data_IF_904587627593
#
_entry.id   IF_904587627593
#
_cell.length_a   1.000
_cell.length_b   1.000
_cell.length_c   1.000
_cell.angle_alpha   90.00
_cell.angle_beta   90.00
_cell.angle_gamma   90.00
#
_symmetry.space_group_name_H-M   'P 1'
#
loop_
_entity.id
_entity.type
_entity.pdbx_description
1 polymer ?
#
# COMPACT_ATOMS: atom_id res chain seq x y z
N UNK A 1 27.16 -14.47 10.64
CA UNK A 1 28.20 -15.01 9.64
C UNK A 1 28.93 -13.71 9.00
N UNK A 2 30.47 -13.99 8.75
CA UNK A 2 30.66 -13.02 7.28
C UNK A 2 30.75 -13.89 6.25
N UNK A 3 29.85 -12.89 4.65
CA UNK A 3 30.05 -13.81 3.67
C UNK A 3 31.22 -13.34 3.21
N UNK A 4 32.09 -14.82 2.13
CA UNK A 4 32.81 -14.45 1.05
C UNK A 4 32.41 -13.84 -0.45
N UNK A 5 33.74 -12.67 -0.34
CA UNK A 5 33.29 -11.81 -1.79
C UNK A 5 32.08 -12.75 -2.92
N UNK A 6 32.61 -13.56 -2.74
CA UNK A 6 31.53 -14.46 -3.70
C UNK A 6 30.44 -15.33 -3.57
N UNK A 7 30.40 -14.98 -2.55
CA UNK A 7 28.93 -15.38 -1.88
C UNK A 7 27.58 -14.78 -2.17
N UNK A 8 26.59 -15.32 -2.54
CA UNK A 8 25.36 -14.78 -3.07
C UNK A 8 24.51 -14.64 -1.66
N UNK A 9 24.56 -13.00 -1.63
CA UNK A 9 23.84 -12.08 -1.02
C UNK A 9 22.49 -12.50 -0.99
N UNK A 10 21.66 -13.22 0.23
CA UNK A 10 20.38 -13.69 0.05
C UNK A 10 19.25 -12.18 0.07
N UNK A 11 18.12 -12.27 0.42
CA UNK A 11 16.87 -11.07 0.05
C UNK A 11 16.95 -10.55 1.81
N UNK A 12 17.77 -9.22 2.25
CA UNK A 12 18.04 -8.98 3.58
C UNK A 12 17.64 -7.78 4.00
N UNK A 13 17.48 -7.31 4.39
CA UNK A 13 17.56 -5.81 4.75
C UNK A 13 19.11 -5.71 5.28
N UNK A 14 19.31 -4.05 4.50
CA UNK A 14 21.10 -3.97 4.70
C UNK A 14 20.77 -2.47 6.15
N UNK A 15 21.81 -2.80 6.37
CA UNK A 15 22.59 -1.46 7.57
C UNK A 15 24.07 -1.39 6.93
N UNK A 16 24.12 -0.32 7.10
CA UNK A 16 25.61 0.02 7.08
C UNK A 16 25.95 0.56 8.91
N UNK A 17 27.46 0.17 9.24
CA UNK A 17 28.04 0.43 10.19
C UNK A 17 29.44 1.03 10.00
N UNK A 18 29.41 2.02 9.67
CA UNK A 18 31.26 2.13 9.55
C UNK A 18 31.32 2.12 8.11
N UNK A 19 32.64 1.19 7.59
CA UNK A 19 32.83 0.29 7.02
C UNK A 19 32.48 -0.93 6.86
N UNK A 20 31.17 -1.37 7.72
CA UNK A 20 30.73 -2.59 7.60
C UNK A 20 29.31 -2.68 7.09
N UNK A 21 29.04 -3.35 6.63
CA UNK A 21 27.58 -3.85 5.57
C UNK A 21 26.55 -5.00 6.56
N UNK A 22 25.73 -4.73 7.17
CA UNK A 22 25.08 -5.85 8.22
C UNK A 22 23.99 -6.01 7.11
N UNK A 23 23.82 -7.63 7.12
CA UNK A 23 22.75 -8.22 6.19
C UNK A 23 21.93 -8.90 7.22
N UNK A 24 20.48 -8.87 7.56
CA UNK A 24 19.69 -9.44 7.89
C UNK A 24 18.63 -10.29 7.15
N UNK A 25 18.63 -11.33 7.01
CA UNK A 25 18.06 -12.51 6.59
C UNK A 25 16.80 -11.90 6.51
N UNK A 26 15.75 -11.92 5.34
CA UNK A 26 14.34 -11.68 5.41
C UNK A 26 13.58 -13.32 5.15
N UNK A 27 14.19 -14.32 4.47
CA UNK A 27 13.84 -15.69 4.55
C UNK A 27 13.53 -16.27 5.97
N UNK A 28 12.53 -16.78 6.32
CA UNK A 28 11.66 -17.35 7.40
C UNK A 28 11.47 -16.65 8.72
N UNK A 29 11.59 -14.82 7.89
CA UNK A 29 11.58 -14.05 9.75
C UNK A 29 10.00 -13.52 9.03
N UNK A 30 10.14 -13.55 7.79
CA UNK A 30 8.55 -13.04 7.24
C UNK A 30 8.13 -14.12 6.44
N UNK A 31 6.65 -14.07 6.54
CA UNK A 31 6.00 -15.41 5.58
C UNK A 31 5.72 -14.51 4.38
N UNK A 32 5.58 -14.27 3.46
CA UNK A 32 5.72 -14.30 2.05
C UNK A 32 4.19 -14.14 1.40
N UNK A 33 4.18 -15.07 1.82
CA UNK A 33 2.12 -15.74 1.03
C UNK A 33 1.37 -15.26 1.63
N UNK A 34 1.54 -14.99 3.21
CA UNK A 34 0.85 -14.22 4.25
C UNK A 34 0.59 -12.71 3.81
N UNK A 35 1.96 -12.16 3.51
CA UNK A 35 2.36 -10.59 3.30
C UNK A 35 0.94 -10.41 2.18
N UNK A 36 1.94 -11.00 1.16
CA UNK A 36 1.26 -10.90 -0.36
C UNK A 36 -0.69 -11.40 -0.23
N UNK A 37 -1.48 -11.85 0.46
CA UNK A 37 -2.29 -11.57 0.94
C UNK A 37 -2.90 -10.81 2.16
N UNK A 38 -2.44 -10.57 2.74
CA UNK A 38 -2.54 -9.27 3.47
C UNK A 38 -2.43 -7.94 2.58
N UNK A 39 -1.56 -7.63 2.07
CA UNK A 39 -1.57 -6.66 0.81
C UNK A 39 -2.80 -6.85 -0.02
N UNK A 40 -2.81 -7.66 -0.77
CA UNK A 40 -3.78 -8.16 -2.01
C UNK A 40 -5.89 -7.81 -1.37
N UNK A 41 -5.73 -8.19 0.11
CA UNK A 41 -7.00 -7.78 0.51
C UNK A 41 -6.88 -6.50 1.00
N UNK A 42 -6.04 -5.67 1.52
CA UNK A 42 -5.89 -3.97 1.75
C UNK A 42 -5.80 -3.74 0.41
N UNK A 43 -5.37 -3.87 -0.77
CA UNK A 43 -5.68 -3.06 -2.46
C UNK A 43 -6.99 -3.42 -2.25
N UNK A 44 -7.86 -4.63 -2.31
CA UNK A 44 -9.15 -4.36 -2.78
C UNK A 44 -10.18 -3.93 -1.24
N UNK A 45 -9.39 -4.01 -0.83
CA UNK A 45 -10.83 -3.14 0.25
C UNK A 45 -10.71 -1.19 -0.24
N UNK A 46 -9.57 -1.12 -0.62
CA UNK A 46 -9.26 0.37 -1.16
C UNK A 46 -9.72 0.58 -2.39
N UNK A 47 -9.82 -0.66 -3.21
CA UNK A 47 -10.59 -0.58 -4.45
C UNK A 47 -11.89 -0.56 -4.59
N UNK A 48 -12.33 -1.30 -3.57
CA UNK A 48 -13.94 -1.16 -3.48
C UNK A 48 -14.45 0.16 -2.69
N UNK A 49 -13.69 1.12 -2.25
CA UNK A 49 -13.95 1.70 -1.44
C UNK A 49 -13.73 3.17 -2.28
N UNK A 50 -12.81 3.03 -3.41
CA UNK A 50 -12.64 3.72 -4.32
C UNK A 50 -13.80 3.77 -5.30
N UNK A 51 -14.14 2.53 -5.88
CA UNK A 51 -14.93 2.17 -6.96
C UNK A 51 -16.30 3.09 -6.40
N UNK A 52 -17.18 2.71 -4.88
CA UNK A 52 -17.76 3.23 -4.07
C UNK A 52 -18.04 4.69 -4.21
N UNK A 53 -16.89 5.53 -3.74
CA UNK A 53 -16.97 6.76 -3.83
C UNK A 53 -17.06 7.52 -5.73
N UNK A 54 -16.62 6.46 -6.27
CA UNK A 54 -16.37 7.05 -7.44
C UNK A 54 -18.13 7.00 -7.98
N UNK A 55 -18.22 5.83 -8.16
CA UNK A 55 -19.99 5.69 -8.44
C UNK A 55 -21.24 6.12 -7.82
N UNK A 56 -20.82 7.18 -6.56
CA UNK A 56 -21.68 8.30 -5.79
C UNK A 56 -21.27 9.74 -6.53
N UNK A 57 -20.30 9.84 -7.08
CA UNK A 57 -20.38 11.00 -7.72
C UNK A 57 -19.81 10.97 -8.71
N UNK A 58 -20.06 10.26 -9.53
CA UNK A 58 -20.78 10.05 -10.87
C UNK A 58 -21.85 10.23 -11.00
N UNK A 59 -23.34 9.61 -10.29
CA UNK A 59 -24.48 9.81 -10.17
C UNK A 59 -24.65 11.27 -10.04
N UNK A 60 -25.33 11.57 -10.88
CA UNK A 60 -25.57 13.47 -11.08
C UNK A 60 -27.10 13.54 -10.26
N UNK A 61 -27.92 12.60 -10.15
CA UNK A 61 -28.95 12.29 -8.61
C UNK A 61 -28.14 12.95 -7.58
N UNK A 62 -26.98 12.45 -7.05
CA UNK A 62 -26.77 12.52 -5.80
C UNK A 62 -25.59 13.80 -6.16
N UNK A 63 -24.98 14.05 -6.63
CA UNK A 63 -24.47 15.46 -6.74
C UNK A 63 -25.27 16.34 -7.05
N UNK A 64 -26.82 16.25 -7.56
CA UNK A 64 -27.08 17.62 -7.97
C UNK A 64 -28.63 17.81 -5.95
N UNK A 65 -28.55 16.72 -5.72
CA UNK A 65 -29.57 16.55 -4.57
C UNK A 65 -28.84 16.85 -3.17
N UNK A 66 -27.95 16.27 -3.09
CA UNK A 66 -26.70 16.12 -1.58
C UNK A 66 -26.49 17.75 -1.35
N UNK A 67 -26.44 18.35 -0.41
CA UNK A 67 -25.77 19.59 0.27
C UNK A 67 -24.18 19.47 -0.22
N UNK A 68 -23.63 21.00 -0.78
CA UNK A 68 -22.15 20.73 -1.50
C UNK A 68 -21.15 20.51 -0.52
N UNK A 69 -21.45 20.75 0.90
CA UNK A 69 -20.40 19.96 2.12
C UNK A 69 -20.35 18.76 2.03
N UNK A 70 -21.32 17.79 1.61
CA UNK A 70 -21.16 16.42 1.42
C UNK A 70 -20.56 15.57 0.31
N UNK A 71 -20.10 16.47 -0.53
CA UNK A 71 -19.93 15.91 -2.17
C UNK A 71 -18.74 16.36 -2.49
N UNK A 72 -18.45 17.68 -1.30
CA UNK A 72 -16.72 17.74 -1.50
C UNK A 72 -15.84 17.16 -0.47
N UNK A 73 -16.48 16.38 0.70
CA UNK A 73 -16.13 15.73 1.70
C UNK A 73 -16.08 13.94 0.88
N UNK A 74 -16.78 13.82 0.23
CA UNK A 74 -16.42 12.58 -0.60
C UNK A 74 -15.86 12.66 -2.22
N UNK A 75 -15.54 13.66 -2.69
CA UNK A 75 -14.44 14.50 -3.53
C UNK A 75 -13.04 13.85 -2.50
N UNK A 76 -12.85 14.91 -1.50
CA UNK A 76 -11.73 14.97 -0.71
C UNK A 76 -11.58 13.53 -0.29
N UNK A 77 -12.08 12.51 -0.08
CA UNK A 77 -11.98 11.43 0.81
C UNK A 77 -11.76 10.20 -0.69
N UNK A 78 -12.35 10.13 -1.57
CA UNK A 78 -11.84 9.91 -2.99
C UNK A 78 -10.41 9.66 -3.71
N UNK A 79 -9.81 11.55 -3.63
CA UNK A 79 -8.62 11.80 -3.85
C UNK A 79 -7.66 11.55 -2.68
N UNK A 80 -7.84 11.44 -1.30
CA UNK A 80 -7.51 10.46 -0.29
C UNK A 80 -7.03 9.13 -0.70
N UNK A 81 -7.82 8.27 -1.38
CA UNK A 81 -7.78 6.58 -1.44
C UNK A 81 -7.08 6.59 -2.63
N UNK A 82 -7.56 7.31 -3.44
CA UNK A 82 -6.40 7.26 -4.97
C UNK A 82 -4.97 7.70 -4.86
N UNK A 83 -4.71 8.61 -4.12
CA UNK A 83 -3.12 8.43 -3.32
C UNK A 83 -2.26 7.83 -2.58
N UNK A 84 -3.37 7.34 -1.97
CA UNK A 84 -2.68 5.73 -1.10
C UNK A 84 -2.93 4.33 -2.02
N UNK A 85 -3.49 4.39 -3.56
CA UNK A 85 -3.64 3.60 -4.08
C UNK A 85 -1.53 3.60 -4.74
N UNK A 86 -1.60 4.82 -5.02
CA UNK A 86 -0.07 5.37 -5.77
C UNK A 86 1.06 5.21 -5.40
#
# INVERSE_FOLDING_TARGET
RFLEADEAVPAAATALAGDLEILVPLAGLIDRDAELARLARELGRIEGEVKRLRGKLDNPGFVAKAPAEVVEREREKLAAQEQAQA
#
